data_IF_973100189361
#
_entry.id   IF_973100189361
#
_cell.length_a   1.000
_cell.length_b   1.000
_cell.length_c   1.000
_cell.angle_alpha   90.00
_cell.angle_beta   90.00
_cell.angle_gamma   90.00
#
_symmetry.space_group_name_H-M   'P 1'
#
loop_
_entity.id
_entity.type
_entity.pdbx_description
1 polymer ?
#
# COMPACT_ATOMS: atom_id res chain seq x y z
N UNK A 1 -1.28 11.71 15.32
CA UNK A 1 -1.08 12.96 15.65
C UNK A 1 0.13 13.20 14.92
N UNK A 2 -0.14 14.37 14.44
CA UNK A 2 1.14 14.66 13.90
C UNK A 2 1.85 15.51 14.86
N UNK A 3 3.36 15.47 14.72
CA UNK A 3 4.40 15.71 15.12
C UNK A 3 4.44 17.43 15.34
N UNK A 4 4.83 18.10 16.38
CA UNK A 4 5.20 19.29 16.83
C UNK A 4 6.35 19.38 15.80
N UNK A 5 6.85 19.03 15.04
CA UNK A 5 8.07 19.39 14.04
C UNK A 5 7.67 19.23 12.64
N UNK A 6 6.60 18.42 12.22
CA UNK A 6 5.98 18.25 10.84
C UNK A 6 5.13 19.50 11.09
N UNK A 7 4.28 19.80 11.98
CA UNK A 7 3.54 21.03 11.68
C UNK A 7 4.52 22.37 11.77
N UNK A 8 5.47 22.21 12.22
CA UNK A 8 6.43 23.46 12.26
C UNK A 8 7.17 23.65 10.60
N UNK A 9 7.41 22.44 10.49
CA UNK A 9 7.67 22.19 8.54
C UNK A 9 6.34 22.48 7.77
N UNK A 10 5.69 21.76 7.67
CA UNK A 10 4.33 22.38 7.15
C UNK A 10 3.90 24.18 7.24
N UNK A 11 4.18 24.60 8.71
CA UNK A 11 3.55 26.03 8.67
C UNK A 11 4.80 26.95 7.63
N UNK A 12 5.69 26.50 7.63
CA UNK A 12 6.80 27.56 6.91
C UNK A 12 6.97 26.90 5.31
N UNK A 13 6.14 25.72 4.76
CA UNK A 13 6.00 25.53 3.31
C UNK A 13 4.62 26.60 2.94
N UNK A 14 3.77 25.90 4.24
CA UNK A 14 2.32 27.89 3.34
C UNK A 14 2.86 28.72 3.78
N UNK A 15 3.60 29.33 4.99
CA UNK A 15 3.66 30.67 4.53
C UNK A 15 4.81 30.95 3.41
N UNK A 16 6.15 29.80 3.10
CA UNK A 16 6.87 30.40 1.73
C UNK A 16 6.06 30.10 0.73
N UNK A 17 5.64 29.57 -0.26
CA UNK A 17 4.93 29.41 -0.97
C UNK A 17 3.18 30.29 -0.83
N UNK A 18 2.82 31.30 0.42
CA UNK A 18 1.35 31.89 0.36
C UNK A 18 0.02 31.06 -0.01
N UNK A 19 0.32 30.22 0.58
CA UNK A 19 -0.73 28.85 0.19
C UNK A 19 -1.94 29.26 1.39
N UNK A 20 -2.81 29.70 0.21
CA UNK A 20 -4.54 30.38 0.94
C UNK A 20 -5.23 29.27 1.64
N UNK A 21 -5.64 29.89 2.54
CA UNK A 21 -6.61 29.14 4.63
C UNK A 21 -7.01 28.19 3.54
N UNK A 22 -8.22 27.68 2.59
CA UNK A 22 -8.86 27.07 2.29
C UNK A 22 -7.82 25.66 1.74
N UNK A 23 -6.63 25.85 0.76
CA UNK A 23 -5.61 24.96 0.88
C UNK A 23 -4.74 24.35 1.58
N UNK A 24 -4.46 25.31 2.79
CA UNK A 24 -4.19 24.74 3.25
C UNK A 24 -4.68 24.38 4.69
N UNK A 25 -5.86 24.45 4.64
CA UNK A 25 -6.90 23.11 5.71
C UNK A 25 -7.17 22.02 4.94
N UNK A 26 -7.25 21.92 3.20
CA UNK A 26 -7.37 20.65 3.08
C UNK A 26 -5.63 19.87 3.13
N UNK A 27 -4.90 20.54 3.43
CA UNK A 27 -3.34 19.69 3.12
C UNK A 27 -3.27 19.58 4.82
N UNK A 28 -3.65 20.17 5.91
CA UNK A 28 -3.28 19.89 7.10
C UNK A 28 -4.72 18.45 7.26
N UNK A 29 -5.57 18.62 6.62
CA UNK A 29 -6.60 17.25 6.95
C UNK A 29 -5.95 15.98 6.38
N UNK A 30 -5.46 16.18 5.54
CA UNK A 30 -4.73 14.95 4.49
C UNK A 30 -3.28 14.67 4.93
N UNK A 31 -2.47 15.08 5.47
CA UNK A 31 -1.67 15.19 6.40
C UNK A 31 -2.25 14.35 7.59
N UNK A 32 -3.11 14.96 8.33
CA UNK A 32 -3.49 14.61 9.94
C UNK A 32 -3.97 13.06 9.73
N UNK A 33 -4.43 12.77 8.42
CA UNK A 33 -5.08 11.48 8.56
C UNK A 33 -4.14 10.35 8.14
N UNK A 34 -3.03 11.10 6.98
CA UNK A 34 -2.04 10.02 7.05
C UNK A 34 -1.26 9.96 8.06
N UNK A 35 -0.85 11.12 8.68
CA UNK A 35 -0.34 10.26 9.94
C UNK A 35 -1.15 9.65 11.34
N UNK A 36 -2.23 9.40 11.11
CA UNK A 36 -2.80 8.56 11.72
C UNK A 36 -3.00 6.86 11.64
N UNK A 37 -2.28 6.75 10.60
CA UNK A 37 -2.28 5.25 10.31
C UNK A 37 -1.31 4.83 11.45
N UNK A 38 -1.68 3.64 11.93
CA UNK A 38 -0.72 3.27 12.57
C UNK A 38 0.14 1.97 12.55
N UNK A 39 1.32 2.45 11.75
CA UNK A 39 2.77 1.53 11.64
C UNK A 39 3.08 0.19 12.60
N UNK A 40 2.92 0.61 13.93
CA UNK A 40 2.86 -0.56 14.41
C UNK A 40 2.05 -1.52 14.89
N UNK A 41 0.92 -0.95 14.56
CA UNK A 41 -0.67 -1.59 14.66
C UNK A 41 -0.83 -2.58 13.44
N UNK A 42 -0.35 -1.36 11.78
CA UNK A 42 -0.10 -2.50 10.48
C UNK A 42 0.67 -3.95 10.71
N UNK A 43 2.00 -3.97 11.54
CA UNK A 43 3.13 -4.34 11.25
C UNK A 43 3.16 -5.35 12.22
N UNK A 44 2.15 -5.66 13.56
CA UNK A 44 2.26 -6.43 14.88
C UNK A 44 1.29 -7.87 13.87
N UNK A 45 1.74 -8.93 14.25
CA UNK A 45 1.74 -10.07 14.28
C UNK A 45 -0.01 -10.56 14.85
N UNK A 46 -1.38 -9.98 14.24
CA UNK A 46 -2.10 -10.92 15.03
C UNK A 46 -2.18 -12.23 14.35
N UNK A 47 -3.42 -12.93 15.69
CA UNK A 47 -3.77 -14.37 15.02
C UNK A 47 -4.36 -14.47 13.91
N UNK A 48 -4.45 -15.69 13.28
CA UNK A 48 -5.21 -15.41 12.10
C UNK A 48 -6.76 -15.25 12.32
N UNK A 49 -7.08 -16.58 13.37
CA UNK A 49 -9.06 -15.94 13.56
C UNK A 49 -8.97 -14.95 13.87
N UNK A 50 -8.18 -13.94 14.49
CA UNK A 50 -8.48 -12.62 14.76
C UNK A 50 -9.18 -11.48 13.49
N UNK A 51 -7.73 -12.16 12.97
CA UNK A 51 -7.80 -11.09 11.37
C UNK A 51 -8.85 -11.53 10.34
N UNK A 52 -8.96 -13.10 10.63
CA UNK A 52 -10.36 -13.46 9.43
C UNK A 52 -11.58 -12.80 9.90
N UNK A 53 -11.93 -12.39 11.22
CA UNK A 53 -13.18 -11.96 11.54
C UNK A 53 -13.46 -10.58 10.91
N UNK A 54 -12.75 -9.95 10.33
CA UNK A 54 -12.52 -8.54 9.73
C UNK A 54 -12.63 -8.45 8.15
N UNK A 55 -12.43 -9.53 7.42
CA UNK A 55 -12.16 -9.53 6.22
C UNK A 55 -13.26 -9.65 5.50
N UNK A 56 -14.58 -9.20 6.08
CA UNK A 56 -15.65 -8.80 5.10
C UNK A 56 -15.61 -7.49 5.06
N UNK A 57 -15.37 -6.80 5.94
CA UNK A 57 -14.90 -5.19 6.03
C UNK A 57 -13.69 -5.10 4.97
N UNK A 58 -12.83 -5.94 4.91
CA UNK A 58 -11.73 -5.48 3.76
C UNK A 58 -12.03 -5.80 3.09
N UNK A 59 -12.87 -6.68 2.15
CA UNK A 59 -13.71 -7.02 0.75
C UNK A 59 -14.10 -6.20 0.17
N UNK A 60 -15.06 -5.41 1.14
CA UNK A 60 -15.91 -3.81 0.79
C UNK A 60 -14.70 -2.44 0.43
N UNK A 61 -13.79 -2.81 1.67
CA UNK A 61 -12.93 -1.43 1.72
C UNK A 61 -12.03 -1.90 -0.19
N UNK A 62 -11.73 -3.17 -0.33
CA UNK A 62 -11.18 -3.64 -1.69
C UNK A 62 -12.17 -3.45 -2.74
N UNK A 63 -13.45 -3.60 -2.95
CA UNK A 63 -14.45 -3.10 -3.57
C UNK A 63 -14.42 -1.91 -4.42
N UNK A 64 -14.57 -1.13 -3.21
CA UNK A 64 -14.20 0.47 -3.26
C UNK A 64 -13.30 1.17 -3.70
N UNK A 65 -11.67 0.45 -3.82
CA UNK A 65 -10.96 0.79 -4.44
C UNK A 65 -10.83 0.27 -5.77
N UNK A 66 -11.56 -0.97 -6.05
CA UNK A 66 -11.44 -1.14 -7.67
C UNK A 66 -12.31 -0.08 -8.33
N UNK A 67 -13.35 0.54 -7.40
CA UNK A 67 -14.67 0.89 -8.04
C UNK A 67 -13.63 2.31 -8.25
N UNK A 68 -13.47 2.56 -7.16
CA UNK A 68 -12.40 4.59 -7.76
C UNK A 68 -11.52 4.39 -9.00
N UNK A 69 -10.85 3.17 -9.55
CA UNK A 69 -9.81 3.17 -10.26
C UNK A 69 -10.28 2.21 -11.52
N UNK A 70 -11.65 1.67 -11.46
CA UNK A 70 -12.17 1.02 -12.86
C UNK A 70 -12.29 2.83 -13.86
N UNK A 71 -12.60 3.58 -13.50
CA UNK A 71 -12.74 4.52 -14.95
C UNK A 71 -11.95 5.20 -15.18
N UNK A 72 -10.90 5.17 -14.83
CA UNK A 72 -8.95 5.30 -15.26
C UNK A 72 -8.41 4.25 -16.02
N UNK A 73 -8.90 3.01 -15.64
CA UNK A 73 -8.46 1.88 -16.62
C UNK A 73 -9.60 2.04 -18.10
N UNK A 74 -11.21 1.56 -17.43
CA UNK A 74 -11.37 2.00 -19.05
C UNK A 74 -10.92 3.36 -19.78
N UNK A 75 -10.79 4.36 -19.02
CA UNK A 75 -10.70 5.77 -20.84
C UNK A 75 -9.79 5.78 -20.65
N UNK A 76 -8.05 5.03 -20.08
CA UNK A 76 -6.98 4.53 -20.88
C UNK A 76 -6.37 3.45 -21.23
N UNK A 77 -7.51 2.82 -21.45
CA UNK A 77 -7.66 1.23 -21.97
C UNK A 77 -6.12 0.42 -21.33
N UNK A 78 -5.77 0.53 -19.67
CA UNK A 78 -4.91 -0.08 -19.23
C UNK A 78 -5.13 -1.05 -18.27
N UNK A 79 -4.96 -2.22 -17.13
CA UNK A 79 -4.90 -2.39 -16.41
C UNK A 79 -5.19 -1.59 -15.01
N UNK A 80 -5.48 -2.39 -14.07
CA UNK A 80 -6.32 -1.88 -12.93
C UNK A 80 -5.00 -1.02 -12.08
N UNK A 81 -4.08 -2.01 -11.73
CA UNK A 81 -2.45 -1.84 -11.34
C UNK A 81 -1.88 -0.36 -11.98
N UNK A 82 -2.03 -0.58 -13.13
CA UNK A 82 -1.42 0.92 -14.15
C UNK A 82 -2.06 1.83 -14.11
N UNK A 83 -3.41 1.52 -13.96
CA UNK A 83 -4.40 2.84 -13.41
C UNK A 83 -4.62 3.63 -12.56
N UNK A 84 -3.44 3.30 -11.50
CA UNK A 84 -3.69 4.04 -9.98
C UNK A 84 -2.70 4.89 -10.05
N UNK A 85 -1.44 4.85 -11.38
CA UNK A 85 -0.91 6.32 -11.57
C UNK A 85 -1.50 7.07 -12.16
N UNK A 86 -2.50 6.90 -12.96
CA UNK A 86 -2.99 8.26 -13.52
C UNK A 86 -3.68 9.12 -12.71
N UNK A 87 -4.42 9.19 -11.48
CA UNK A 87 -4.74 10.37 -11.25
C UNK A 87 -3.69 11.33 -10.22
N UNK A 88 -2.84 10.60 -9.53
CA UNK A 88 -1.67 11.35 -9.49
C UNK A 88 -0.91 12.33 -10.28
N UNK A 89 -0.59 11.27 -11.76
CA UNK A 89 -0.25 12.35 -13.20
C UNK A 89 -0.68 13.48 -13.21
N UNK A 90 -2.30 13.07 -13.11
CA UNK A 90 -3.62 14.09 -13.94
C UNK A 90 -3.19 15.55 -12.66
N UNK A 91 -2.96 15.17 -11.36
CA UNK A 91 -3.15 15.99 -10.31
C UNK A 91 -1.47 16.80 -10.39
N UNK A 92 -0.53 16.03 -10.27
CA UNK A 92 0.78 16.81 -10.81
C UNK A 92 0.77 17.78 -11.77
N UNK A 93 0.37 17.29 -12.91
CA UNK A 93 0.01 18.21 -13.63
C UNK A 93 -0.72 19.74 -13.61
N UNK A 94 -1.69 19.57 -13.32
CA UNK A 94 -2.95 20.49 -12.31
C UNK A 94 -2.35 21.32 -11.52
N UNK A 95 -1.31 21.05 -10.82
CA UNK A 95 -0.83 21.97 -9.51
C UNK A 95 0.55 22.47 -10.56
N UNK A 96 0.67 22.63 -11.64
CA UNK A 96 1.80 23.07 -12.04
C UNK A 96 1.09 24.67 -12.72
N UNK A 97 0.02 24.43 -13.30
CA UNK A 97 -0.91 24.97 -14.29
C UNK A 97 -1.65 26.12 -13.04
N UNK A 98 -1.71 25.28 -11.70
CA UNK A 98 -2.36 26.67 -10.62
C UNK A 98 -0.98 26.95 -9.88
N UNK A 99 0.48 26.33 -10.08
CA UNK A 99 1.46 27.27 -9.61
C UNK A 99 1.64 26.86 -7.88
N UNK A 100 1.31 25.47 -7.43
CA UNK A 100 1.10 24.94 -6.24
C UNK A 100 2.58 23.73 -6.15
N UNK A 101 2.88 23.27 -7.77
CA UNK A 101 3.78 21.89 -8.09
C UNK A 101 5.35 21.83 -6.88
N UNK A 102 5.73 23.21 -6.71
CA UNK A 102 6.84 23.83 -5.52
C UNK A 102 6.46 23.31 -4.34
N UNK A 103 5.40 23.65 -3.64
CA UNK A 103 4.91 23.47 -2.56
C UNK A 103 4.67 22.49 -2.45
N UNK A 104 4.01 21.44 -3.09
CA UNK A 104 3.94 19.91 -3.13
C UNK A 104 4.63 18.76 -3.24
N UNK A 105 5.80 19.55 -4.07
CA UNK A 105 7.23 18.89 -4.24
C UNK A 105 7.57 18.79 -2.54
N UNK A 106 7.47 19.91 -1.92
CA UNK A 106 8.38 20.34 -0.53
C UNK A 106 7.19 19.67 0.45
N UNK A 107 6.00 19.33 0.33
CA UNK A 107 5.07 18.58 1.19
C UNK A 107 5.48 17.21 1.22
N UNK A 108 5.64 16.76 -0.37
CA UNK A 108 5.94 15.17 -0.48
C UNK A 108 7.32 14.60 0.98
N UNK A 109 8.09 15.65 1.07
CA UNK A 109 8.78 15.94 1.97
C UNK A 109 8.50 15.05 3.59
N UNK A 110 7.13 15.70 3.99
CA UNK A 110 6.62 14.95 5.09
C UNK A 110 5.86 13.53 4.78
N UNK A 111 4.94 13.39 3.77
CA UNK A 111 4.53 12.06 3.54
C UNK A 111 5.89 11.00 2.91
N UNK A 112 6.71 11.55 2.65
CA UNK A 112 7.59 10.73 2.59
C UNK A 112 8.55 9.95 3.76
N UNK A 113 8.76 11.02 4.64
CA UNK A 113 8.88 10.43 5.89
C UNK A 113 7.78 10.13 6.61
N UNK A 114 6.66 10.02 6.30
CA UNK A 114 5.45 9.04 7.08
C UNK A 114 6.03 7.68 6.45
N UNK A 115 6.25 7.87 5.41
CA UNK A 115 6.21 6.34 4.31
C UNK A 115 7.63 6.04 4.63
N UNK A 116 9.08 6.48 5.58
CA UNK A 116 9.66 5.92 5.64
C UNK A 116 9.72 5.13 7.04
N UNK A 117 9.11 5.99 8.10
CA UNK A 117 8.23 5.00 9.57
C UNK A 117 7.78 4.11 9.28
N UNK A 118 6.46 3.64 7.80
CA UNK A 118 6.02 2.61 7.58
C UNK A 118 7.14 1.67 6.73
N UNK A 119 8.20 1.88 6.19
CA UNK A 119 8.97 0.90 6.02
C UNK A 119 10.27 0.52 7.20
N UNK A 120 10.29 0.97 7.79
CA UNK A 120 10.92 0.80 9.41
C UNK A 120 10.07 -0.25 10.10
N UNK A 121 8.61 0.33 10.23
CA UNK A 121 7.82 -0.83 11.27
C UNK A 121 7.95 -1.86 10.25
N UNK A 122 7.83 -2.45 9.04
CA UNK A 122 8.18 -3.85 7.97
C UNK A 122 9.31 -4.31 8.27
N UNK A 123 10.74 -3.41 8.52
CA UNK A 123 11.80 -3.98 8.57
C UNK A 123 11.65 -4.73 10.03
N UNK A 124 11.33 -4.02 11.23
CA UNK A 124 11.31 -4.78 12.69
C UNK A 124 10.16 -5.86 12.43
N UNK A 125 9.24 -6.22 11.67
CA UNK A 125 7.88 -6.92 11.74
C UNK A 125 8.90 -8.23 11.18
N UNK A 126 9.24 -7.49 9.66
CA UNK A 126 10.19 -8.91 9.11
C UNK A 126 11.09 -9.67 10.12
N UNK A 127 12.48 -8.93 10.97
CA UNK A 127 13.01 -9.24 11.57
C UNK A 127 12.67 -10.35 12.78
N UNK A 128 11.21 -10.37 13.18
CA UNK A 128 10.13 -11.17 13.93
C UNK A 128 9.96 -12.16 12.85
N UNK A 129 9.32 -12.38 11.51
CA UNK A 129 8.97 -13.15 10.98
C UNK A 129 9.93 -14.25 10.74
N UNK A 130 11.20 -13.60 10.77
CA UNK A 130 12.11 -14.72 9.93
C UNK A 130 12.66 -15.72 11.34
N UNK A 131 12.11 -14.81 12.56
CA UNK A 131 12.49 -16.15 13.47
C UNK A 131 11.46 -17.52 13.41
N UNK A 132 10.45 -17.53 12.58
CA UNK A 132 9.69 -18.83 12.24
C UNK A 132 10.37 -20.18 12.60
N UNK A 133 11.55 -19.80 12.07
CA UNK A 133 12.75 -21.09 12.47
C UNK A 133 14.14 -20.85 12.13
N UNK A 134 14.69 -20.41 13.52
CA UNK A 134 16.03 -19.79 13.18
C UNK A 134 16.49 -21.16 12.60
N UNK A 135 17.51 -21.07 10.86
CA UNK A 135 18.23 -21.43 10.63
C UNK A 135 19.50 -21.75 11.43
N UNK A 136 20.27 -22.91 11.17
CA UNK A 136 21.42 -23.03 12.36
C UNK A 136 22.42 -21.77 11.58
N UNK A 137 22.21 -21.41 10.48
CA UNK A 137 23.10 -20.34 9.47
C UNK A 137 22.74 -19.06 9.62
N UNK A 138 23.01 -18.04 10.03
CA UNK A 138 22.38 -17.08 9.75
C UNK A 138 23.58 -16.35 8.58
N UNK A 139 23.12 -15.85 7.42
CA UNK A 139 23.61 -15.13 6.78
C UNK A 139 22.73 -14.01 6.31
N UNK A 140 24.02 -13.22 6.90
CA UNK A 140 23.86 -11.95 6.96
C UNK A 140 24.69 -11.40 5.67
N UNK A 141 23.82 -11.27 4.74
CA UNK A 141 24.40 -11.18 3.63
C UNK A 141 24.72 -9.55 3.11
N UNK A 142 25.42 -8.59 3.10
CA UNK A 142 25.23 -7.71 2.75
C UNK A 142 25.83 -7.11 1.08
N UNK A 143 24.58 -7.86 0.82
CA UNK A 143 24.27 -8.29 -0.99
C UNK A 143 23.26 -7.54 -1.12
N UNK A 144 23.32 -6.33 -1.59
CA UNK A 144 22.07 -5.55 -2.24
C UNK A 144 21.76 -6.06 -3.53
N UNK A 145 21.96 -6.48 -4.44
CA UNK A 145 22.00 -7.03 -5.51
C UNK A 145 21.12 -8.99 -5.69
N UNK A 146 20.92 -8.63 -4.80
CA UNK A 146 20.38 -9.79 -4.46
C UNK A 146 18.85 -10.13 -3.91
N UNK A 147 18.06 -10.33 -5.15
CA UNK A 147 16.83 -9.56 -5.53
C UNK A 147 16.01 -9.92 -4.67
N UNK A 148 15.61 -10.55 -3.71
CA UNK A 148 15.06 -11.14 -3.18
C UNK A 148 15.48 -11.23 -1.13
N UNK A 149 15.33 -10.16 -0.90
CA UNK A 149 15.61 -9.96 0.58
C UNK A 149 14.50 -9.34 1.17
N UNK A 150 14.19 -9.61 3.01
CA UNK A 150 13.32 -9.03 3.31
C UNK A 150 13.67 -7.56 3.86
N UNK A 151 14.63 -6.94 3.10
CA UNK A 151 14.83 -5.99 3.37
C UNK A 151 14.24 -5.13 2.40
N UNK A 152 14.14 -5.69 0.55
CA UNK A 152 14.37 -5.27 -0.44
C UNK A 152 12.34 -5.19 -0.61
N UNK A 153 11.87 -6.20 0.63
CA UNK A 153 10.27 -6.18 0.55
C UNK A 153 9.33 -4.94 1.21
N UNK A 154 10.59 -4.61 2.64
CA UNK A 154 10.28 -3.41 3.04
C UNK A 154 10.43 -2.16 2.46
N UNK A 155 11.43 -2.26 1.84
CA UNK A 155 11.38 -0.93 0.80
C UNK A 155 10.74 -0.75 -0.29
N UNK A 156 10.45 -1.98 -0.82
CA UNK A 156 9.13 -2.28 -1.57
C UNK A 156 7.81 -1.55 -1.04
N UNK A 157 7.29 -2.04 0.15
CA UNK A 157 6.11 -1.65 1.26
C UNK A 157 6.21 0.06 1.65
N UNK A 158 7.33 0.40 1.45
CA UNK A 158 7.83 1.99 1.94
C UNK A 158 7.44 2.94 0.45
N UNK A 159 7.92 2.17 -0.66
CA UNK A 159 7.77 2.74 -2.09
C UNK A 159 6.24 2.71 -2.06
N UNK A 160 5.91 2.08 -1.96
CA UNK A 160 4.38 2.13 -2.41
C UNK A 160 3.14 2.71 -1.39
N UNK A 161 3.53 3.01 0.05
CA UNK A 161 3.00 3.73 1.06
C UNK A 161 3.51 5.05 0.48
N UNK A 162 4.93 5.54 -0.22
CA UNK A 162 5.23 7.06 -0.74
C UNK A 162 3.99 7.05 -1.64
N UNK A 163 4.16 6.39 -2.90
CA UNK A 163 3.45 6.98 -3.61
C UNK A 163 1.93 7.26 -3.30
N UNK A 164 1.17 6.01 -2.40
CA UNK A 164 -0.28 6.52 -1.99
C UNK A 164 -0.24 7.65 -1.15
N UNK A 165 0.49 8.05 0.01
CA UNK A 165 0.27 8.82 0.53
C UNK A 165 0.69 10.54 -0.27
N UNK A 166 1.86 10.37 -1.41
CA UNK A 166 1.99 11.66 -1.80
C UNK A 166 0.56 11.70 -2.83
N UNK A 167 0.23 10.20 -3.60
CA UNK A 167 -1.32 10.39 -4.87
C UNK A 167 -2.52 10.71 -3.33
N UNK A 168 -2.82 10.35 -2.73
CA UNK A 168 -3.38 10.73 -1.76
C UNK A 168 -3.61 12.13 -1.35
N UNK A 169 -2.72 13.18 -1.21
CA UNK A 169 -2.96 14.64 -0.74
C UNK A 169 -2.54 15.33 -1.64
N UNK A 170 -2.35 15.28 -2.88
CA UNK A 170 -2.54 15.97 -3.89
C UNK A 170 -3.88 15.82 -4.78
N UNK A 171 -4.15 14.95 -4.56
CA UNK A 171 -5.14 14.63 -4.85
C UNK A 171 -6.45 14.95 -4.26
N UNK A 172 -6.60 14.84 -2.92
CA UNK A 172 -7.49 15.57 -1.94
C UNK A 172 -7.34 17.36 -1.64
N UNK A 173 -6.47 17.59 -2.48
CA UNK A 173 -6.20 19.29 -2.63
C UNK A 173 -6.23 19.42 -3.68
N UNK A 174 -6.40 18.50 -4.64
CA UNK A 174 -6.69 19.55 -6.75
C UNK A 174 -8.41 18.77 -6.66
N UNK A 175 -8.83 18.18 -6.27
CA UNK A 175 -10.06 17.51 -6.20
C UNK A 175 -10.71 16.68 -4.75
N UNK A 176 -11.07 17.86 -4.27
CA UNK A 176 -11.53 17.58 -2.62
C UNK A 176 -12.88 16.66 -2.93
N UNK A 177 -14.01 17.00 -3.92
CA UNK A 177 -15.23 16.00 -4.04
C UNK A 177 -14.58 14.78 -4.50
N UNK A 178 -13.81 14.71 -5.43
CA UNK A 178 -13.73 13.11 -5.60
C UNK A 178 -12.18 12.72 -5.73
N UNK A 179 -11.58 12.21 -4.25
CA UNK A 179 -10.29 11.74 -4.61
C UNK A 179 -10.19 10.38 -4.52
N UNK A 180 -9.85 9.66 -5.71
CA UNK A 180 -9.55 7.67 -5.56
C UNK A 180 -8.68 7.02 -4.80
N UNK A 181 -8.17 7.81 -4.17
CA UNK A 181 -7.13 7.06 -2.78
C UNK A 181 -8.26 6.96 -1.60
N UNK A 182 -9.16 7.60 -1.67
CA UNK A 182 -10.28 7.87 0.05
C UNK A 182 -9.51 6.10 0.56
N UNK A 183 -10.20 5.12 -0.50
CA UNK A 183 -10.22 3.87 -0.32
C UNK A 183 -8.94 3.36 -0.15
N UNK A 184 -8.00 3.69 -0.93
CA UNK A 184 -6.84 3.25 -0.74
C UNK A 184 -6.37 3.80 1.09
N UNK A 185 -6.46 4.82 1.50
CA UNK A 185 -6.15 4.98 2.79
C UNK A 185 -7.18 4.51 3.78
N UNK A 186 -8.32 4.47 3.68
CA UNK A 186 -9.15 3.21 4.10
C UNK A 186 -8.39 2.19 4.26
N UNK A 187 -7.72 1.29 3.65
CA UNK A 187 -7.22 -0.06 3.90
C UNK A 187 -6.04 0.32 4.15
N UNK A 188 -4.85 1.72 4.16
CA UNK A 188 -4.36 1.10 5.16
C UNK A 188 -4.34 1.63 6.64
N UNK A 189 -5.36 2.36 7.24
CA UNK A 189 -6.52 2.38 8.58
C UNK A 189 -6.48 1.04 8.69
N UNK A 190 -7.30 0.43 8.30
CA UNK A 190 -7.23 -0.79 8.36
C UNK A 190 -6.38 -1.92 8.83
N UNK A 191 -5.09 -1.94 8.47
CA UNK A 191 -3.55 -2.29 8.78
C UNK A 191 -3.38 -2.90 7.89
N UNK A 192 -3.54 -2.78 6.52
CA UNK A 192 -3.06 -3.75 5.07
C UNK A 192 -1.16 -3.33 5.65
N UNK A 193 -0.65 -3.72 5.33
CA UNK A 193 0.80 -3.49 5.00
C UNK A 193 1.24 -3.07 3.71
N UNK A 194 0.76 -3.61 2.33
CA UNK A 194 0.81 -3.53 1.22
C UNK A 194 -0.85 -3.84 0.22
N UNK A 195 -0.71 -3.21 -0.55
CA UNK A 195 -2.00 -3.63 -1.32
C UNK A 195 -1.50 -3.36 -3.20
N UNK A 196 -1.94 -4.60 -4.05
CA UNK A 196 -1.89 -4.23 -5.38
C UNK A 196 -2.56 -5.11 -6.20
N UNK A 197 -2.98 -4.27 -7.52
CA UNK A 197 -3.87 -5.15 -8.37
C UNK A 197 -3.00 -6.43 -8.86
N UNK A 198 -3.64 -7.58 -8.97
CA UNK A 198 -2.69 -8.74 -9.28
C UNK A 198 -3.48 -9.31 -10.29
N UNK A 199 -2.84 -9.83 -11.29
CA UNK A 199 -3.46 -10.79 -12.56
C UNK A 199 -3.47 -12.05 -11.54
N UNK A 200 -4.72 -12.99 -11.90
CA UNK A 200 -4.99 -14.03 -11.13
C UNK A 200 -5.59 -15.17 -12.32
N UNK A 201 -5.48 -16.10 -12.42
CA UNK A 201 -5.79 -17.34 -13.47
C UNK A 201 -6.95 -18.28 -12.81
N UNK A 202 -8.44 -18.59 -12.78
CA UNK A 202 -8.77 -19.52 -12.19
C UNK A 202 -9.86 -20.31 -13.17
N UNK A 203 -9.50 -21.36 -12.98
CA UNK A 203 -10.25 -22.32 -13.83
C UNK A 203 -10.30 -21.90 -15.61
N UNK A 204 -9.24 -21.29 -15.74
CA UNK A 204 -8.65 -20.65 -16.94
C UNK A 204 -9.04 -18.95 -17.64
N UNK A 205 -10.17 -18.70 -16.18
CA UNK A 205 -10.84 -17.58 -16.22
C UNK A 205 -9.46 -16.56 -15.49
N UNK A 206 -8.94 -15.61 -16.15
CA UNK A 206 -8.28 -14.49 -15.81
C UNK A 206 -9.03 -13.26 -15.77
N UNK A 207 -8.93 -12.70 -14.51
CA UNK A 207 -9.35 -11.46 -13.97
C UNK A 207 -7.80 -10.86 -13.06
N UNK A 208 -8.01 -9.46 -12.94
CA UNK A 208 -7.47 -8.78 -12.03
C UNK A 208 -8.40 -8.88 -10.59
N UNK A 209 -7.55 -8.72 -9.61
CA UNK A 209 -8.49 -8.82 -8.36
C UNK A 209 -7.30 -7.98 -7.74
N UNK A 210 -7.77 -7.25 -6.56
CA UNK A 210 -7.11 -6.54 -5.63
C UNK A 210 -6.24 -7.62 -4.32
N UNK A 211 -5.01 -7.53 -4.32
CA UNK A 211 -4.69 -8.67 -3.13
C UNK A 211 -4.03 -7.35 -2.18
N UNK A 212 -4.15 -7.51 -1.01
CA UNK A 212 -3.77 -6.94 0.33
C UNK A 212 -2.74 -7.71 0.97
N UNK A 213 -1.68 -7.39 1.87
CA UNK A 213 -0.97 -8.01 2.38
C UNK A 213 -1.33 -7.47 4.00
N UNK A 214 -0.79 -8.59 4.96
CA UNK A 214 -1.35 -8.05 6.13
C UNK A 214 -0.50 -9.25 7.02
N UNK A 215 0.52 -8.59 8.24
CA UNK A 215 1.25 -9.77 9.01
C UNK A 215 0.34 -10.47 9.69
N UNK A 216 0.33 -11.81 9.88
CA UNK A 216 -0.35 -12.76 10.66
C UNK A 216 0.42 -13.57 10.91
N UNK A 217 -0.09 -14.22 12.56
CA UNK A 217 0.45 -15.31 12.92
C UNK A 217 -0.75 -16.73 13.01
N UNK A 218 0.13 -17.35 11.89
CA UNK A 218 -0.72 -18.63 11.04
C UNK A 218 0.02 -20.04 12.45
N UNK A 219 -1.16 -21.05 12.56
CA UNK A 219 -0.22 -21.73 13.40
C UNK A 219 0.10 -22.90 12.35
N UNK A 220 1.04 -23.22 13.09
CA UNK A 220 2.10 -24.42 12.07
C UNK A 220 3.15 -23.57 11.23
N UNK A 221 2.73 -22.53 10.91
CA UNK A 221 3.31 -21.57 9.84
C UNK A 221 4.10 -20.41 10.46
N UNK A 222 3.88 -20.10 11.58
CA UNK A 222 4.50 -19.04 12.59
C UNK A 222 3.91 -17.51 11.94
N UNK A 223 4.74 -16.35 12.39
CA UNK A 223 4.48 -15.11 11.78
C UNK A 223 4.90 -14.81 10.22
N UNK A 224 3.68 -15.05 9.28
CA UNK A 224 3.89 -14.04 7.90
C UNK A 224 3.70 -13.29 7.73
N UNK A 225 3.16 -13.36 6.30
CA UNK A 225 2.74 -12.21 5.43
C UNK A 225 1.18 -12.87 5.10
N UNK A 226 0.53 -12.75 5.27
CA UNK A 226 -1.01 -13.25 4.90
C UNK A 226 -1.52 -12.63 3.47
N UNK A 227 -1.64 -13.52 2.61
CA UNK A 227 -2.37 -12.35 1.19
C UNK A 227 -3.61 -12.14 1.34
N UNK A 228 -4.34 -11.33 1.43
CA UNK A 228 -6.08 -11.66 0.63
C UNK A 228 -6.34 -11.34 -0.24
N UNK A 229 -7.51 -11.59 -1.47
CA UNK A 229 -8.16 -11.13 -2.34
C UNK A 229 -9.42 -10.92 -2.16
N UNK A 230 -9.79 -9.98 -2.98
CA UNK A 230 -11.13 -9.53 -3.21
C UNK A 230 -11.99 -10.37 -3.66
N UNK A 231 -12.76 -10.73 -2.47
CA UNK A 231 -13.90 -11.79 -2.33
C UNK A 231 -14.02 -13.10 -1.75
N UNK A 232 -12.15 -13.43 -1.19
CA UNK A 232 -12.03 -14.51 -0.31
C UNK A 232 -12.89 -14.06 0.55
N UNK A 233 -13.09 -15.62 1.51
CA UNK A 233 -13.93 -15.04 2.78
C UNK A 233 -12.81 -15.72 3.79
N UNK A 234 -12.05 -16.00 3.22
CA UNK A 234 -10.67 -16.52 4.57
C UNK A 234 -9.35 -16.41 4.04
N UNK A 235 -8.46 -16.51 4.81
CA UNK A 235 -7.00 -16.24 4.25
C UNK A 235 -6.55 -17.86 3.57
N UNK A 236 -6.84 -17.92 2.13
CA UNK A 236 -6.09 -19.56 1.78
C UNK A 236 -4.27 -19.20 1.32
N UNK A 237 -3.91 -17.79 1.35
CA UNK A 237 -2.30 -17.68 0.89
C UNK A 237 -1.40 -16.75 2.04
N UNK A 238 0.15 -17.35 1.68
CA UNK A 238 0.71 -16.55 2.69
C UNK A 238 2.24 -16.44 1.83
N UNK A 239 2.90 -15.50 2.56
CA UNK A 239 4.58 -15.50 2.29
C UNK A 239 5.18 -15.49 3.28
N UNK A 240 6.42 -15.69 3.85
CA UNK A 240 7.26 -15.48 4.37
C UNK A 240 8.23 -14.04 3.95
N UNK A 241 8.40 -13.70 4.91
CA UNK A 241 9.23 -12.25 4.31
C UNK A 241 10.61 -12.59 3.89
N UNK A 242 10.74 -11.93 2.55
CA UNK A 242 11.87 -12.33 1.80
C UNK A 242 12.11 -13.24 1.06
N UNK A 243 10.99 -14.27 0.82
CA UNK A 243 10.12 -14.76 -0.36
C UNK A 243 10.49 -14.08 -1.41
N UNK A 244 10.46 -14.60 -2.78
CA UNK A 244 10.25 -13.74 -4.07
C UNK A 244 8.88 -12.87 -3.94
N UNK A 245 8.67 -11.69 -4.52
CA UNK A 245 7.10 -10.87 -4.23
C UNK A 245 6.09 -11.71 -4.97
N UNK A 246 6.06 -12.61 -5.99
CA UNK A 246 5.06 -13.04 -6.30
C UNK A 246 4.99 -15.11 -5.92
N UNK A 247 6.32 -15.21 -5.05
CA UNK A 247 6.07 -16.58 -4.69
C UNK A 247 4.91 -17.06 -3.73
N UNK A 248 4.02 -16.53 -3.69
CA UNK A 248 2.57 -17.05 -3.06
C UNK A 248 2.17 -18.52 -2.50
N UNK A 249 2.52 -19.05 -1.21
CA UNK A 249 2.25 -20.02 -1.13
C UNK A 249 0.80 -20.40 -0.34
N UNK A 250 0.10 -21.37 -0.44
CA UNK A 250 -1.05 -21.90 -0.09
C UNK A 250 -1.26 -22.16 1.00
N UNK A 251 -1.98 -21.86 1.84
CA UNK A 251 -2.41 -22.45 3.38
C UNK A 251 -3.43 -23.76 2.62
N UNK A 252 -2.82 -24.83 3.07
CA UNK A 252 -3.10 -26.30 2.61
C UNK A 252 -3.50 -26.84 1.64
N UNK A 253 -3.22 -26.34 0.20
CA UNK A 253 -3.47 -26.50 -0.90
C UNK A 253 -4.78 -26.24 -1.81
N UNK A 254 -5.65 -25.67 -0.60
CA UNK A 254 -6.77 -25.22 -0.69
C UNK A 254 -7.55 -24.38 -2.28
N UNK A 255 -6.80 -23.89 -2.98
CA UNK A 255 -6.87 -22.90 -4.10
C UNK A 255 -6.73 -23.59 -5.75
N UNK A 256 -7.11 -22.68 -6.57
CA UNK A 256 -7.09 -23.11 -8.02
C UNK A 256 -6.23 -21.57 -7.97
N UNK A 257 -6.69 -21.11 -7.56
CA UNK A 257 -5.83 -19.49 -8.15
C UNK A 257 -4.77 -19.76 -8.20
N UNK A 258 -4.21 -19.28 -9.62
CA UNK A 258 -2.40 -18.81 -9.43
C UNK A 258 -2.63 -17.41 -9.93
N UNK A 259 -1.27 -17.07 -9.25
CA UNK A 259 -0.51 -15.51 -9.40
C UNK A 259 -0.32 -15.67 -10.70
N UNK A 260 -0.42 -14.88 -11.51
CA UNK A 260 0.35 -15.33 -13.00
C UNK A 260 1.05 -13.55 -13.38
N UNK A 261 1.09 -12.53 -12.40
CA UNK A 261 1.78 -11.52 -12.21
C UNK A 261 1.46 -10.93 -12.35
N UNK A 262 2.12 -9.24 -12.22
CA UNK A 262 1.45 -8.00 -11.10
C UNK A 262 0.20 -7.78 -13.24
N UNK A 263 -0.76 -7.15 -13.05
CA UNK A 263 -1.07 -6.34 -13.97
C UNK A 263 -0.11 -5.18 -15.15
N UNK A 264 1.19 -5.73 -15.47
CA UNK A 264 1.23 -4.63 -16.37
C UNK A 264 0.58 -4.24 -17.76
N UNK A 265 1.05 -2.69 -17.62
CA UNK A 265 0.18 -2.29 -19.33
C UNK A 265 0.33 -2.84 -20.19
N UNK A 266 1.09 -3.89 -20.45
CA UNK A 266 0.68 -5.04 -21.65
C UNK A 266 -0.24 -5.91 -21.59
N UNK A 267 -1.37 -5.86 -20.57
CA UNK A 267 -2.00 -7.16 -20.06
C UNK A 267 -3.30 -6.60 -20.43
N UNK A 268 -3.70 -6.51 -20.83
CA UNK A 268 -5.59 -6.33 -21.07
C UNK A 268 -5.82 -8.06 -20.93
N UNK A 269 -6.63 -7.83 -19.81
CA UNK A 269 -8.15 -8.57 -20.00
C UNK A 269 -8.63 -8.95 -20.80
N UNK A 270 -8.77 -9.69 -21.88
CA UNK A 270 -10.07 -9.87 -22.98
C UNK A 270 -11.19 -10.46 -21.88
#
# INVERSE_FOLDING_TARGET
MTSETDMTILNKIITKYQIGKETAYLIEQSLARINAIDESKTFTYEPLETFEKKLPHLNNLKEKATKSFSPFADKHGTSLCAAMGIPMVQSIEKSKDVGNYEAFHELFGLTNAKAKRFGLAALYSSMQGQKNKAPGTYNIVFDRDSPWTYRNEAEHMEEYARYHFNSYLINHVEHSESNPFESVMEIYEFGAADFIFMQTEQDKIRKEVLATFHTVSIPDKGNVIAVHMTGDEKIFHYRKWGDPYFAISSIDGQTKLKVTGIADQRFRTD
#
